data_IF_645293822255
#
_entry.id   IF_645293822255
#
_cell.length_a   1.000
_cell.length_b   1.000
_cell.length_c   1.000
_cell.angle_alpha   90.00
_cell.angle_beta   90.00
_cell.angle_gamma   90.00
#
_symmetry.space_group_name_H-M   'P 1'
#
loop_
_entity.id
_entity.type
_entity.pdbx_description
1 polymer ?
#
# COMPACT_ATOMS: atom_id res chain seq x y z
N UNK A 1 39.32 15.21 -28.85
CA UNK A 1 38.03 15.23 -29.25
C UNK A 1 37.26 15.01 -27.86
N UNK A 2 36.64 16.09 -27.73
CA UNK A 2 36.08 15.64 -26.11
C UNK A 2 34.68 14.89 -26.36
N UNK A 3 34.63 14.33 -25.68
CA UNK A 3 33.42 12.83 -26.13
C UNK A 3 32.46 13.95 -25.67
N UNK A 4 31.21 13.93 -26.46
CA UNK A 4 30.21 15.09 -26.34
C UNK A 4 29.09 13.96 -24.91
N UNK A 5 28.89 14.52 -23.96
CA UNK A 5 28.01 13.81 -22.94
C UNK A 5 26.79 13.85 -23.27
N UNK A 6 26.53 12.89 -23.47
CA UNK A 6 25.14 12.49 -23.28
C UNK A 6 24.06 12.57 -22.74
N UNK A 7 22.81 13.07 -23.14
CA UNK A 7 21.99 13.18 -22.21
C UNK A 7 21.58 11.99 -21.15
N UNK A 8 21.43 12.63 -19.46
CA UNK A 8 21.25 11.29 -18.58
C UNK A 8 19.78 10.77 -19.38
N UNK A 9 20.02 9.50 -19.23
CA UNK A 9 18.81 8.46 -19.54
C UNK A 9 18.92 7.04 -18.85
N UNK A 10 17.56 6.69 -18.67
CA UNK A 10 17.19 5.20 -17.77
C UNK A 10 17.92 4.02 -19.50
N UNK A 11 19.64 3.51 -19.02
CA UNK A 11 19.68 2.59 -19.82
C UNK A 11 18.64 1.41 -20.08
N UNK A 12 18.29 1.25 -21.91
CA UNK A 12 17.66 0.47 -21.92
C UNK A 12 17.79 -1.30 -21.38
N UNK A 13 18.26 -1.51 -21.14
CA UNK A 13 18.64 -2.97 -20.60
C UNK A 13 18.00 -3.11 -18.93
N UNK A 14 17.99 -1.62 -18.54
CA UNK A 14 17.21 -1.52 -17.06
C UNK A 14 15.86 -1.32 -17.18
N UNK A 15 15.71 -0.35 -18.56
CA UNK A 15 14.20 -0.51 -18.52
C UNK A 15 13.45 -1.15 -18.67
N UNK A 16 13.93 -2.38 -19.31
CA UNK A 16 13.52 -3.84 -19.74
C UNK A 16 13.33 -4.66 -18.37
N UNK A 17 14.82 -4.58 -17.93
CA UNK A 17 14.57 -5.69 -16.22
C UNK A 17 13.23 -5.07 -15.45
N UNK A 18 13.17 -3.46 -15.44
CA UNK A 18 11.89 -3.10 -14.13
C UNK A 18 10.66 -2.97 -14.74
N UNK A 19 10.56 -3.05 -16.14
CA UNK A 19 9.26 -2.33 -16.68
C UNK A 19 8.16 -3.20 -16.00
N UNK A 20 7.96 -4.28 -15.30
CA UNK A 20 6.72 -4.63 -14.64
C UNK A 20 6.65 -3.80 -13.67
N UNK A 21 7.09 -3.19 -12.74
CA UNK A 21 7.35 -2.29 -11.66
C UNK A 21 7.48 -0.68 -12.00
N UNK A 22 7.88 -0.66 -13.28
CA UNK A 22 7.87 1.36 -13.46
C UNK A 22 7.07 1.79 -12.84
N UNK A 23 5.65 0.92 -13.67
CA UNK A 23 4.69 2.37 -13.50
C UNK A 23 4.11 2.61 -11.72
N UNK A 24 4.44 1.50 -11.51
CA UNK A 24 4.19 1.67 -9.46
C UNK A 24 5.41 2.79 -8.97
N UNK A 25 6.33 2.68 -9.66
CA UNK A 25 7.13 3.91 -9.32
C UNK A 25 6.82 5.30 -9.97
N UNK A 26 6.38 5.86 -10.73
CA UNK A 26 5.62 6.70 -11.04
C UNK A 26 4.35 6.80 -10.81
N UNK A 27 3.62 6.23 -10.70
CA UNK A 27 2.48 6.60 -9.92
C UNK A 27 2.47 7.20 -8.61
N UNK A 28 3.24 6.46 -7.72
CA UNK A 28 3.28 6.86 -6.60
C UNK A 28 5.21 7.62 -6.07
N UNK A 29 4.65 9.02 -6.91
CA UNK A 29 5.45 10.48 -6.42
C UNK A 29 6.74 10.19 -6.95
N UNK A 30 7.41 9.35 -7.88
CA UNK A 30 8.77 9.28 -8.40
C UNK A 30 8.06 10.31 -9.67
N UNK A 31 9.24 10.77 -10.61
CA UNK A 31 9.50 11.41 -11.51
C UNK A 31 10.52 10.62 -12.19
N UNK A 32 10.37 10.69 -13.45
CA UNK A 32 11.12 9.38 -14.72
C UNK A 32 12.54 10.16 -14.70
N UNK A 33 12.95 11.50 -14.06
CA UNK A 33 14.14 11.89 -13.79
C UNK A 33 15.24 11.38 -12.86
N UNK A 34 13.98 10.96 -12.00
CA UNK A 34 14.66 10.46 -10.42
C UNK A 34 15.54 9.37 -10.97
N UNK A 35 14.15 8.25 -11.76
CA UNK A 35 15.11 6.90 -12.24
C UNK A 35 16.25 7.28 -12.90
N UNK A 36 16.24 7.71 -13.99
CA UNK A 36 17.37 8.00 -14.45
C UNK A 36 18.93 8.71 -13.84
N UNK A 37 18.55 9.35 -13.12
CA UNK A 37 19.27 9.77 -12.02
C UNK A 37 19.84 8.59 -11.16
N UNK A 38 18.80 7.81 -10.39
CA UNK A 38 19.06 6.75 -9.26
C UNK A 38 20.19 5.50 -10.49
N UNK A 39 19.57 5.52 -11.26
CA UNK A 39 20.23 4.14 -12.12
C UNK A 39 22.15 4.56 -13.30
N UNK A 40 21.97 6.14 -12.61
CA UNK A 40 22.52 6.41 -13.51
C UNK A 40 24.06 5.84 -13.43
N UNK A 41 24.57 5.14 -12.40
CA UNK A 41 25.83 4.57 -11.76
C UNK A 41 25.85 3.04 -11.76
N UNK A 42 24.58 2.73 -12.01
CA UNK A 42 24.21 0.88 -12.31
C UNK A 42 25.58 0.29 -13.12
N UNK A 43 26.13 -0.71 -12.35
CA UNK A 43 27.02 -1.39 -13.11
C UNK A 43 26.38 -1.89 -14.96
N UNK A 44 27.31 -1.83 -15.62
CA UNK A 44 26.78 -2.81 -17.40
C UNK A 44 26.23 -4.04 -17.06
N UNK A 45 25.42 -4.39 -17.62
CA UNK A 45 24.80 -5.86 -17.21
C UNK A 45 24.41 -6.42 -16.42
N UNK A 46 24.19 -5.26 -14.96
CA UNK A 46 23.31 -5.48 -13.66
C UNK A 46 22.09 -5.91 -13.99
N UNK A 47 21.20 -6.91 -14.62
CA UNK A 47 19.88 -6.63 -14.76
C UNK A 47 18.82 -7.67 -14.42
N UNK A 48 19.54 -8.13 -13.66
CA UNK A 48 18.49 -9.62 -13.18
C UNK A 48 17.95 -8.90 -11.72
N UNK A 49 16.90 -8.81 -11.76
CA UNK A 49 16.39 -8.52 -10.51
C UNK A 49 16.09 -9.78 -9.85
N UNK A 50 16.22 -10.70 -9.89
CA UNK A 50 16.11 -12.09 -9.11
C UNK A 50 17.28 -12.03 -7.93
N UNK A 51 18.37 -11.08 -8.01
CA UNK A 51 19.81 -11.07 -7.47
C UNK A 51 19.85 -10.29 -6.10
N UNK A 52 20.43 -10.52 -5.18
CA UNK A 52 20.49 -9.71 -4.43
C UNK A 52 21.66 -8.38 -4.95
N UNK A 53 22.45 -8.38 -5.84
CA UNK A 53 23.49 -7.62 -6.26
C UNK A 53 22.49 -6.64 -7.12
N UNK A 54 21.92 -6.43 -7.92
CA UNK A 54 20.76 -5.84 -8.43
C UNK A 54 20.14 -4.55 -7.54
N UNK A 55 19.58 -5.13 -6.50
CA UNK A 55 19.18 -4.83 -5.69
C UNK A 55 20.09 -4.01 -3.99
N UNK A 56 21.22 -4.21 -4.48
CA UNK A 56 22.04 -3.31 -3.57
C UNK A 56 22.48 -1.99 -4.43
N UNK A 57 22.55 -1.87 -5.28
CA UNK A 57 22.52 -0.83 -6.48
C UNK A 57 21.92 -0.16 -6.89
N UNK A 58 20.08 -0.62 -6.48
CA UNK A 58 19.19 0.08 -6.50
C UNK A 58 19.10 0.82 -5.26
N UNK A 59 19.13 0.20 -4.08
CA UNK A 59 19.29 0.74 -3.35
C UNK A 59 20.13 2.09 -2.59
N UNK A 60 21.26 1.44 -3.03
CA UNK A 60 22.40 2.80 -3.27
C UNK A 60 22.00 4.33 -3.98
N UNK A 61 21.98 4.21 -5.54
CA UNK A 61 21.46 4.68 -6.03
C UNK A 61 20.23 5.95 -6.07
N UNK A 62 18.75 5.19 -5.09
CA UNK A 62 17.83 5.83 -4.79
C UNK A 62 18.35 6.15 -3.12
N UNK A 63 19.08 6.20 -2.64
CA UNK A 63 19.45 6.27 -0.83
C UNK A 63 20.56 7.37 -1.16
N UNK A 64 21.04 7.76 -2.30
CA UNK A 64 21.91 8.83 -2.29
C UNK A 64 21.31 10.11 -3.02
N UNK A 65 20.53 9.64 -4.46
CA UNK A 65 19.33 10.72 -4.62
C UNK A 65 18.30 11.15 -3.37
N UNK A 66 18.13 10.46 -2.46
CA UNK A 66 16.97 10.72 -1.61
C UNK A 66 18.15 11.57 -0.57
N UNK A 67 19.55 11.32 -0.20
CA UNK A 67 20.32 12.33 0.44
C UNK A 67 20.48 13.62 0.50
N UNK A 68 20.23 13.63 -1.48
CA UNK A 68 20.97 15.36 -2.13
C UNK A 68 19.49 15.83 -1.93
N UNK A 69 18.74 15.24 -2.27
CA UNK A 69 17.20 15.84 -1.76
C UNK A 69 17.19 16.13 -0.60
N UNK A 70 17.20 15.86 0.06
CA UNK A 70 17.25 16.34 1.94
C UNK A 70 18.54 17.61 2.50
N UNK A 71 19.69 17.32 1.04
CA UNK A 71 20.73 18.16 1.22
C UNK A 71 20.01 19.83 0.43
N UNK A 72 19.18 19.88 -0.25
CA UNK A 72 19.22 20.90 -0.46
C UNK A 72 17.60 21.25 -0.02
N UNK A 73 16.87 20.59 0.29
CA UNK A 73 15.75 21.14 1.12
C UNK A 73 16.86 21.72 2.21
N UNK A 74 17.66 21.66 3.10
CA UNK A 74 17.69 22.59 4.13
C UNK A 74 18.37 23.63 3.58
N UNK A 75 18.92 23.85 2.24
CA UNK A 75 19.48 25.46 1.86
C UNK A 75 18.08 25.98 1.23
N UNK A 76 17.10 25.67 1.14
CA UNK A 76 15.89 26.01 0.15
C UNK A 76 14.98 27.29 1.17
N UNK A 77 15.09 28.30 0.77
CA UNK A 77 14.64 29.55 1.26
C UNK A 77 13.15 29.27 1.21
N UNK A 78 12.28 28.84 0.44
CA UNK A 78 11.00 28.67 0.36
C UNK A 78 10.77 27.40 0.67
N UNK A 79 9.21 27.65 1.83
CA UNK A 79 8.44 26.19 2.74
C UNK A 79 7.71 25.63 1.67
N UNK A 80 7.60 25.97 0.42
CA UNK A 80 6.85 24.70 -0.88
C UNK A 80 7.84 24.20 -1.12
N UNK A 81 8.90 24.76 -1.93
CA UNK A 81 9.91 23.98 -1.90
C UNK A 81 10.82 23.21 -1.44
N UNK A 82 11.18 23.42 0.06
CA UNK A 82 11.47 22.46 1.10
C UNK A 82 10.68 20.90 1.31
N UNK A 83 8.99 21.42 1.62
CA UNK A 83 7.98 20.44 1.70
C UNK A 83 8.52 19.61 0.21
N UNK A 84 8.42 20.09 -0.70
CA UNK A 84 8.15 19.48 -2.30
C UNK A 84 9.43 18.60 -2.23
N UNK A 85 10.88 18.88 -1.92
CA UNK A 85 12.23 18.07 -2.01
C UNK A 85 12.40 17.36 -0.44
N UNK A 86 11.31 17.45 0.17
CA UNK A 86 11.04 15.89 1.23
C UNK A 86 10.38 14.72 0.58
N UNK A 87 9.02 14.99 0.18
CA UNK A 87 8.33 14.49 -0.74
C UNK A 87 9.11 13.62 -1.67
N UNK A 88 10.31 14.19 -2.21
CA UNK A 88 10.67 13.53 -3.43
C UNK A 88 11.89 12.80 -2.23
N UNK A 89 12.26 13.24 -1.13
CA UNK A 89 13.21 12.23 -0.31
C UNK A 89 12.23 10.87 0.20
N UNK A 90 11.10 10.89 -0.02
CA UNK A 90 10.59 10.02 0.67
C UNK A 90 10.23 8.70 -0.01
N UNK A 91 9.50 9.37 -1.37
CA UNK A 91 10.20 8.30 -2.43
C UNK A 91 11.01 8.13 -2.36
N UNK A 92 12.03 8.80 -2.65
CA UNK A 92 13.49 8.24 -2.74
C UNK A 92 14.11 6.71 -1.87
N UNK A 93 13.32 7.13 -0.64
CA UNK A 93 14.28 6.01 0.40
C UNK A 93 12.74 4.70 0.62
N UNK A 94 11.54 4.82 -0.36
CA UNK A 94 11.07 4.02 -0.19
C UNK A 94 11.23 2.91 -1.22
N UNK A 95 11.92 3.37 -2.30
CA UNK A 95 12.31 2.80 -3.45
C UNK A 95 14.15 2.12 -3.41
N UNK A 96 14.54 3.24 -2.77
CA UNK A 96 15.62 2.57 -1.94
C UNK A 96 15.53 0.82 -0.53
N UNK A 97 14.24 1.04 -0.29
CA UNK A 97 14.18 -0.27 0.80
C UNK A 97 13.31 -1.41 0.52
N UNK A 98 13.13 -0.94 -1.01
CA UNK A 98 11.91 -1.86 -2.00
C UNK A 98 12.32 -3.17 -2.40
N UNK A 99 12.12 -4.51 -2.14
CA UNK A 99 12.93 -5.40 -2.48
C UNK A 99 14.19 -5.81 -1.89
N UNK A 100 14.81 -4.86 -0.73
CA UNK A 100 16.36 -5.11 -0.65
C UNK A 100 16.25 -5.86 0.93
N UNK A 101 16.42 -7.02 0.65
CA UNK A 101 16.39 -7.69 1.79
C UNK A 101 18.11 -8.19 2.27
N UNK A 102 19.25 -7.80 1.63
CA UNK A 102 20.85 -8.16 2.04
C UNK A 102 21.13 -7.42 3.25
N UNK A 103 20.25 -6.91 3.73
CA UNK A 103 20.70 -5.61 5.21
C UNK A 103 19.34 -5.49 5.72
N UNK A 104 18.72 -6.03 6.86
CA UNK A 104 17.45 -5.89 7.01
C UNK A 104 17.27 -4.44 8.12
N UNK A 105 18.60 -4.86 8.61
CA UNK A 105 18.85 -3.06 9.72
C UNK A 105 18.68 -1.62 8.66
N UNK A 106 19.34 -1.75 7.76
CA UNK A 106 19.51 -0.61 6.53
C UNK A 106 17.58 -0.42 6.18
N UNK A 107 17.57 -2.17 5.74
CA UNK A 107 15.73 -1.87 5.28
C UNK A 107 14.66 -0.95 6.23
N UNK A 108 15.06 -1.31 8.08
CA UNK A 108 14.36 -0.79 8.35
C UNK A 108 14.98 1.00 8.53
N UNK A 109 15.75 1.16 8.60
CA UNK A 109 16.34 2.55 8.98
C UNK A 109 16.23 3.43 7.93
N UNK A 110 15.85 2.80 6.52
CA UNK A 110 15.32 3.58 5.11
C UNK A 110 14.16 3.42 5.31
N UNK A 111 13.23 2.85 6.18
CA UNK A 111 11.60 2.63 6.06
C UNK A 111 11.21 4.18 7.00
N UNK A 112 11.98 3.99 8.08
CA UNK A 112 11.98 5.25 9.16
C UNK A 112 12.30 6.84 8.47
N UNK A 113 13.20 7.08 7.33
CA UNK A 113 13.40 7.58 6.58
C UNK A 113 12.57 8.24 5.44
N UNK A 114 11.84 7.33 5.22
CA UNK A 114 10.20 7.48 4.39
C UNK A 114 9.18 8.06 5.29
N UNK A 115 9.31 7.61 6.56
CA UNK A 115 8.36 8.35 7.32
C UNK A 115 8.79 9.87 7.71
N UNK A 116 9.63 10.01 8.35
CA UNK A 116 10.99 11.13 8.49
C UNK A 116 10.58 12.43 7.44
N UNK A 117 10.75 11.93 6.26
CA UNK A 117 10.72 12.60 4.92
C UNK A 117 9.29 13.29 4.94
N UNK A 118 8.28 12.06 4.77
CA UNK A 118 7.23 12.14 4.50
C UNK A 118 6.53 13.74 5.83
N UNK A 119 6.41 13.30 7.11
CA UNK A 119 6.16 14.49 7.77
C UNK A 119 6.95 15.48 7.83
N UNK A 120 7.87 15.73 7.16
CA UNK A 120 8.37 17.22 7.06
C UNK A 120 7.76 17.65 6.07
N UNK A 121 7.60 17.06 5.08
CA UNK A 121 6.70 17.00 3.69
C UNK A 121 5.49 18.07 3.43
N UNK A 122 4.67 17.41 4.69
CA UNK A 122 3.38 17.57 4.98
C UNK A 122 2.86 18.80 5.31
N UNK A 123 1.60 19.21 4.49
CA UNK A 123 1.16 20.62 5.25
C UNK A 123 0.05 20.51 5.94
N UNK A 124 0.57 20.53 7.38
CA UNK A 124 -0.96 20.21 8.19
C UNK A 124 -1.82 22.15 8.30
N UNK A 125 -1.26 22.86 7.67
CA UNK A 125 -2.14 23.96 7.64
C UNK A 125 -3.33 23.77 6.93
N UNK A 126 -2.74 22.89 5.50
CA UNK A 126 -3.93 22.64 4.37
C UNK A 126 -4.70 21.53 4.96
N UNK A 127 -4.52 20.70 5.04
CA UNK A 127 -4.83 18.93 6.19
C UNK A 127 -4.07 18.49 7.10
N UNK A 128 -4.30 18.75 8.00
CA UNK A 128 -3.90 18.32 9.14
C UNK A 128 -3.91 16.47 9.30
N UNK A 129 -3.01 15.75 9.36
CA UNK A 129 -2.78 14.21 9.35
C UNK A 129 -3.46 13.60 10.33
N UNK A 130 -3.75 14.35 11.65
CA UNK A 130 -4.27 14.05 13.33
C UNK A 130 -3.40 12.53 13.39
N UNK A 131 -2.14 12.52 13.87
CA UNK A 131 -1.70 11.23 14.10
C UNK A 131 -1.89 10.72 15.71
N UNK A 132 -1.89 9.16 15.71
CA UNK A 132 -2.34 8.75 16.48
C UNK A 132 -2.13 7.33 16.55
N UNK A 133 -1.91 6.33 17.91
CA UNK A 133 -1.48 5.23 17.61
C UNK A 133 -2.64 4.26 18.91
N UNK A 134 -2.99 2.95 18.20
CA UNK A 134 -3.06 1.85 18.96
C UNK A 134 -2.61 0.82 19.52
N UNK A 135 -2.58 0.55 20.84
CA UNK A 135 -1.85 -0.82 21.14
C UNK A 135 -2.88 -1.82 20.66
N UNK A 136 -2.45 -2.85 20.58
CA UNK A 136 -2.39 -4.58 19.99
C UNK A 136 -1.35 -5.69 20.08
N UNK A 137 -1.75 -6.27 21.20
CA UNK A 137 -0.91 -7.52 21.59
C UNK A 137 0.63 -7.10 22.27
N UNK A 138 0.68 -6.07 22.17
CA UNK A 138 2.00 -4.97 22.95
C UNK A 138 2.83 -4.65 21.19
N UNK A 139 2.03 -4.34 20.34
CA UNK A 139 2.26 -3.68 19.26
C UNK A 139 1.87 -2.78 18.90
N UNK A 140 2.41 -1.51 19.08
CA UNK A 140 2.15 0.04 18.35
C UNK A 140 1.98 -0.21 16.74
N UNK A 141 0.40 0.28 16.77
CA UNK A 141 -0.19 0.38 15.23
C UNK A 141 -0.42 2.04 15.35
N UNK A 142 0.69 2.87 14.16
CA UNK A 142 0.37 4.02 14.43
C UNK A 142 -0.49 4.19 13.07
N UNK A 143 -1.09 5.16 12.85
CA UNK A 143 -2.14 5.77 12.14
C UNK A 143 -2.40 7.20 11.84
N UNK A 144 -2.95 7.81 10.74
CA UNK A 144 -3.49 8.82 10.29
C UNK A 144 -4.85 9.25 10.27
N UNK A 145 -5.75 9.81 10.80
CA UNK A 145 -7.08 10.35 10.26
C UNK A 145 -7.15 11.61 9.84
N UNK A 146 -7.28 11.30 7.96
CA UNK A 146 -7.53 12.18 7.24
C UNK A 146 -9.02 12.92 6.99
N UNK A 147 -9.26 13.98 6.99
CA UNK A 147 -10.68 14.95 6.86
C UNK A 147 -10.79 15.46 5.95
N UNK A 148 -11.91 15.44 5.42
CA UNK A 148 -12.04 16.79 4.37
C UNK A 148 -12.06 17.89 4.83
N UNK A 149 -11.95 18.81 3.59
CA UNK A 149 -11.18 20.47 4.44
C UNK A 149 -13.01 20.75 4.65
N UNK A 150 -14.42 20.70 4.28
CA UNK A 150 -15.46 21.59 4.92
C UNK A 150 -16.07 20.32 5.67
N UNK A 151 -15.72 20.19 6.85
CA UNK A 151 -16.72 19.48 8.06
C UNK A 151 -17.35 19.86 8.78
N UNK A 152 -18.84 19.62 8.65
CA UNK A 152 -19.62 20.02 9.68
C UNK A 152 -19.43 19.85 10.78
N UNK A 153 -18.85 20.17 12.54
CA UNK A 153 -18.59 19.64 13.51
C UNK A 153 -19.31 19.11 13.70
N UNK A 154 -21.08 19.08 13.41
CA UNK A 154 -21.99 18.46 14.42
C UNK A 154 -22.25 17.56 13.56
N UNK A 155 -21.55 16.96 12.25
CA UNK A 155 -22.21 15.49 11.80
C UNK A 155 -20.68 14.86 11.51
N UNK A 156 -20.51 13.73 12.67
CA UNK A 156 -19.93 12.49 12.22
C UNK A 156 -19.54 11.98 10.72
N UNK A 157 -18.99 11.89 10.18
CA UNK A 157 -18.15 11.33 8.31
C UNK A 157 -18.37 10.00 8.68
N UNK A 158 -18.52 9.76 7.19
CA UNK A 158 -18.41 8.15 6.77
C UNK A 158 -16.89 8.00 7.16
N UNK A 159 -16.43 7.23 7.19
CA UNK A 159 -15.02 6.67 7.14
C UNK A 159 -14.45 5.62 6.71
N UNK A 160 -13.48 5.72 5.63
CA UNK A 160 -12.63 4.23 4.62
C UNK A 160 -11.41 4.15 5.61
N UNK A 161 -11.08 2.69 6.08
CA UNK A 161 -9.87 2.13 6.47
C UNK A 161 -9.23 1.67 5.57
N UNK A 162 -8.05 2.41 5.32
CA UNK A 162 -7.25 1.68 4.30
C UNK A 162 -6.42 1.00 4.76
N UNK A 163 -5.56 -0.66 4.29
CA UNK A 163 -4.76 -1.19 4.56
C UNK A 163 -3.99 -1.60 3.67
N UNK A 164 -2.20 -1.60 3.62
CA UNK A 164 -1.27 -1.30 2.90
C UNK A 164 -1.21 -2.99 2.36
N UNK A 165 -0.42 -2.72 1.41
CA UNK A 165 0.13 -4.13 0.66
C UNK A 165 1.19 -4.88 1.65
N UNK A 166 2.01 -6.22 1.32
CA UNK A 166 2.89 -6.53 1.92
C UNK A 166 3.87 -5.43 2.15
N UNK A 167 4.78 -5.09 1.16
CA UNK A 167 5.48 -4.42 1.15
C UNK A 167 5.48 -3.00 1.11
N UNK A 168 4.36 -2.35 0.97
CA UNK A 168 3.81 -0.77 0.92
C UNK A 168 4.22 -0.45 2.21
N UNK A 169 3.94 1.08 2.20
CA UNK A 169 4.21 1.93 2.80
C UNK A 169 2.64 3.47 2.75
N UNK A 170 2.49 3.55 3.65
CA UNK A 170 1.50 4.43 4.42
C UNK A 170 1.63 5.60 3.68
N UNK A 171 2.93 6.27 3.72
CA UNK A 171 3.61 7.56 3.39
C UNK A 171 3.62 8.19 2.09
N UNK A 172 3.50 6.88 0.99
CA UNK A 172 3.60 6.89 -0.28
C UNK A 172 2.62 6.32 -1.24
N UNK A 173 2.16 5.37 -0.90
CA UNK A 173 1.24 4.74 -1.78
C UNK A 173 -0.10 4.43 -0.94
N UNK A 174 -0.29 4.43 0.11
CA UNK A 174 -2.33 4.33 0.56
C UNK A 174 -2.49 5.75 0.75
N UNK A 175 -1.52 6.76 1.25
CA UNK A 175 -1.79 8.36 0.96
C UNK A 175 -2.44 8.76 -0.38
N UNK A 176 -2.04 8.10 -1.47
CA UNK A 176 -2.48 8.88 -2.51
C UNK A 176 -3.98 8.36 -2.67
N UNK A 177 -4.33 6.97 -2.47
CA UNK A 177 -6.13 6.57 -2.31
C UNK A 177 -6.80 6.99 -1.17
N UNK A 178 -6.10 7.26 -0.31
CA UNK A 178 -6.80 8.23 0.88
C UNK A 178 -7.45 9.81 0.45
N UNK A 179 -6.00 9.88 -0.37
CA UNK A 179 -6.46 11.85 -1.13
C UNK A 179 -8.19 11.54 -1.64
N UNK A 180 -8.41 10.32 -2.48
CA UNK A 180 -9.44 10.34 -3.24
C UNK A 180 -10.68 10.15 -2.25
N UNK A 181 -10.84 9.55 -1.39
CA UNK A 181 -12.04 9.83 -0.37
C UNK A 181 -11.83 11.05 0.26
N UNK A 182 -11.26 11.52 0.74
CA UNK A 182 -11.17 12.54 1.53
C UNK A 182 -11.89 13.75 0.66
N UNK A 183 -11.29 13.52 -0.81
CA UNK A 183 -12.05 14.98 -1.77
C UNK A 183 -13.49 14.54 -2.00
N UNK A 184 -14.04 13.79 -1.75
CA UNK A 184 -15.18 12.86 -1.91
C UNK A 184 -16.20 12.90 -0.80
N UNK A 185 -15.42 13.59 0.39
CA UNK A 185 -16.48 14.19 1.60
C UNK A 185 -16.19 12.34 2.35
N UNK A 186 -15.24 11.62 2.55
CA UNK A 186 -15.59 10.28 3.50
C UNK A 186 -13.66 10.54 4.23
N UNK A 187 -13.67 10.43 4.95
CA UNK A 187 -12.70 10.72 6.03
C UNK A 187 -11.38 9.69 5.57
N UNK A 188 -10.81 9.45 5.87
CA UNK A 188 -9.36 8.52 5.36
C UNK A 188 -8.94 8.08 6.91
N UNK A 189 -9.15 6.91 7.33
CA UNK A 189 -7.81 6.37 8.35
C UNK A 189 -7.19 5.18 8.03
N UNK A 190 -5.83 5.86 8.15
CA UNK A 190 -4.23 5.07 7.24
C UNK A 190 -3.64 4.37 8.37
N UNK A 191 -3.63 3.06 8.63
CA UNK A 191 -2.74 2.50 9.39
C UNK A 191 -1.80 1.52 9.03
N UNK A 192 -0.70 1.27 9.64
CA UNK A 192 0.28 0.39 9.73
C UNK A 192 0.45 -0.49 10.78
N UNK A 193 -0.50 -1.89 9.97
CA UNK A 193 -0.80 -2.54 11.32
C UNK A 193 0.56 -4.06 11.78
N UNK A 194 0.63 -4.96 12.30
CA UNK A 194 1.62 -5.40 12.54
C UNK A 194 2.21 -6.29 11.20
N UNK A 195 3.19 -6.30 11.10
CA UNK A 195 4.05 -6.58 9.91
C UNK A 195 4.05 -6.23 8.55
N UNK A 196 3.21 -4.99 8.96
CA UNK A 196 2.94 -3.82 7.39
C UNK A 196 3.13 -1.90 7.59
N UNK A 197 3.78 -1.61 6.56
CA UNK A 197 4.51 -0.40 6.83
C UNK A 197 5.75 -0.26 7.46
N UNK A 198 5.51 0.75 8.46
CA UNK A 198 6.66 1.40 9.33
C UNK A 198 6.51 -0.07 10.33
N UNK A 199 5.63 -1.07 10.72
CA UNK A 199 5.86 -2.07 11.55
C UNK A 199 6.57 -3.28 10.64
N UNK A 200 6.93 -3.56 9.31
CA UNK A 200 7.58 -4.75 8.72
C UNK A 200 8.73 -4.65 8.88
N UNK A 201 8.97 -5.93 9.33
CA UNK A 201 10.10 -6.20 9.81
C UNK A 201 10.73 -6.77 11.11
N UNK A 202 9.84 -5.71 12.08
CA UNK A 202 9.01 -5.05 13.44
C UNK A 202 8.51 -6.37 14.10
N UNK A 203 7.49 -6.34 14.20
CA UNK A 203 6.36 -7.36 14.48
C UNK A 203 5.87 -8.45 13.05
N UNK A 204 5.91 -9.80 13.76
CA UNK A 204 5.39 -10.46 12.30
C UNK A 204 4.20 -10.03 12.02
N UNK A 205 3.06 -10.30 10.59
CA UNK A 205 1.90 -10.45 9.95
C UNK A 205 1.17 -11.56 11.01
N UNK A 206 0.04 -11.10 11.43
CA UNK A 206 -1.24 -12.08 12.19
C UNK A 206 -2.06 -12.83 11.27
N UNK A 207 -2.00 -14.31 11.39
CA UNK A 207 -2.89 -14.79 9.95
C UNK A 207 -4.48 -14.21 10.37
N UNK A 208 -4.41 -14.34 11.43
CA UNK A 208 -5.97 -13.62 12.27
C UNK A 208 -6.50 -11.68 12.33
N UNK A 209 -5.59 -11.12 11.21
CA UNK A 209 -5.42 -9.65 10.90
C UNK A 209 -6.91 -9.11 11.22
N UNK A 210 -8.27 -9.51 10.84
CA UNK A 210 -9.35 -8.80 10.91
C UNK A 210 -9.36 -8.61 12.57
N UNK A 211 -8.43 -9.37 13.55
CA UNK A 211 -8.55 -8.81 15.22
C UNK A 211 -7.92 -7.54 15.37
N UNK A 212 -6.64 -7.45 14.63
CA UNK A 212 -6.16 -6.04 14.47
C UNK A 212 -7.23 -4.88 13.78
N UNK A 213 -7.92 -5.64 12.64
CA UNK A 213 -9.28 -4.18 12.34
C UNK A 213 -10.04 -3.98 13.42
N UNK A 214 -10.81 -4.93 14.45
CA UNK A 214 -11.58 -5.08 15.36
C UNK A 214 -10.93 -3.83 16.17
N UNK A 215 -9.77 -3.97 16.60
CA UNK A 215 -9.13 -2.79 17.79
C UNK A 215 -9.53 -1.38 17.10
N UNK A 216 -9.22 -1.52 15.80
CA UNK A 216 -8.88 0.21 15.43
C UNK A 216 -11.07 0.94 14.90
N UNK A 217 -10.97 -0.20 14.92
CA UNK A 217 -12.71 -0.10 14.82
C UNK A 217 -13.68 0.64 15.83
N UNK A 218 -12.98 -0.20 17.41
CA UNK A 218 -13.46 0.27 18.88
C UNK A 218 -12.59 1.48 19.07
N UNK A 219 -11.22 2.18 18.34
CA UNK A 219 -11.04 3.34 18.26
C UNK A 219 -11.70 4.30 17.48
N UNK A 220 -11.94 3.58 16.12
CA UNK A 220 -12.83 4.66 15.80
C UNK A 220 -14.26 5.18 16.23
N UNK A 221 -14.94 3.94 16.93
CA UNK A 221 -16.64 4.19 17.49
C UNK A 221 -16.40 5.19 18.36
N UNK A 222 -14.97 5.18 19.10
CA UNK A 222 -14.79 6.50 20.45
C UNK A 222 -14.49 7.54 19.61
N UNK A 223 -14.67 7.98 18.68
CA UNK A 223 -14.26 9.12 17.88
C UNK A 223 -15.27 10.07 17.11
N UNK A 224 -16.14 10.86 18.40
CA UNK A 224 -17.27 11.95 17.52
C UNK A 224 -17.07 12.57 16.34
N UNK A 225 -15.93 12.80 15.88
CA UNK A 225 -15.44 13.19 13.95
C UNK A 225 -16.13 11.85 13.28
N UNK A 226 -16.17 10.45 13.32
CA UNK A 226 -16.41 9.43 13.00
C UNK A 226 -18.17 8.41 12.88
N UNK A 227 -18.81 8.55 11.96
CA UNK A 227 -19.82 7.97 12.36
C UNK A 227 -19.39 6.18 12.14
N UNK A 228 -19.61 5.56 13.36
CA UNK A 228 -19.39 4.02 13.16
C UNK A 228 -20.31 3.06 12.48
N UNK A 229 -21.28 3.78 11.87
CA UNK A 229 -22.35 2.86 11.22
C UNK A 229 -22.27 3.47 9.70
N UNK A 230 -21.14 3.92 9.50
CA UNK A 230 -20.96 4.17 8.02
C UNK A 230 -19.18 4.00 7.69
N UNK A 231 -18.77 2.94 8.05
CA UNK A 231 -17.63 2.35 7.62
C UNK A 231 -17.50 1.97 6.75
N UNK A 232 -16.10 2.18 5.75
CA UNK A 232 -15.60 0.89 4.61
C UNK A 232 -14.55 0.85 4.85
N UNK A 233 -14.12 -0.31 3.76
CA UNK A 233 -12.66 -1.15 4.26
C UNK A 233 -12.33 -0.73 3.02
N UNK A 234 -10.92 -0.50 2.41
CA UNK A 234 -9.86 -0.92 1.29
C UNK A 234 -9.00 -0.58 1.40
N UNK A 235 -8.07 -2.48 0.84
CA UNK A 235 -6.73 -2.62 1.13
C UNK A 235 -6.25 -3.55 -0.42
N UNK A 236 -5.40 -3.01 -0.50
CA UNK A 236 -4.65 -3.34 -1.52
C UNK A 236 -3.45 -4.64 -1.32
N UNK A 237 -3.59 -5.50 -2.32
CA UNK A 237 -2.99 -6.71 -2.24
C UNK A 237 -3.26 -7.38 -1.49
N UNK A 238 -1.91 -7.54 -0.49
CA UNK A 238 -2.38 -8.36 0.83
C UNK A 238 -3.48 -7.49 1.55
N UNK A 239 -3.36 -6.39 1.62
CA UNK A 239 -4.20 -5.56 2.88
C UNK A 239 -5.71 -5.70 1.75
N UNK A 240 -5.53 -6.21 0.15
CA UNK A 240 -7.17 -6.72 -0.34
C UNK A 240 -7.24 -7.93 0.20
N UNK A 241 -6.62 -8.71 0.61
CA UNK A 241 -6.75 -9.84 1.17
C UNK A 241 -7.41 -9.74 2.64
N UNK A 242 -6.66 -9.23 3.23
CA UNK A 242 -6.92 -8.15 5.10
C UNK A 242 -8.78 -8.00 4.71
N UNK A 243 -8.76 -7.15 3.27
CA UNK A 243 -10.15 -6.59 3.02
C UNK A 243 -11.26 -7.54 2.76
N UNK A 244 -10.95 -8.68 2.29
CA UNK A 244 -11.55 -10.06 2.31
C UNK A 244 -11.94 -10.82 3.66
N UNK A 245 -10.88 -10.73 4.34
CA UNK A 245 -11.25 -11.23 5.96
C UNK A 245 -11.70 -10.19 6.86
N UNK A 246 -12.30 -8.76 6.45
CA UNK A 246 -12.95 -8.28 7.32
C UNK A 246 -14.33 -8.27 6.41
N UNK A 247 -14.55 -8.59 5.56
CA UNK A 247 -15.64 -8.83 4.67
C UNK A 247 -16.68 -10.35 5.54
N UNK A 248 -15.40 -10.86 5.36
CA UNK A 248 -16.02 -12.15 6.21
C UNK A 248 -16.36 -12.35 7.71
N UNK A 249 -15.26 -11.79 8.05
CA UNK A 249 -15.57 -11.87 9.80
C UNK A 249 -15.78 -10.25 10.29
N UNK A 250 -16.31 -9.56 10.08
CA UNK A 250 -16.11 -8.40 10.33
C UNK A 250 -17.11 -7.54 9.56
N UNK A 251 -17.79 -7.76 8.32
CA UNK A 251 -19.27 -7.61 7.40
C UNK A 251 -19.96 -7.06 7.93
N UNK A 252 -20.29 -7.38 9.35
CA UNK A 252 -21.02 -6.66 10.25
C UNK A 252 -21.23 -4.99 10.60
N UNK A 253 -20.08 -4.64 10.91
CA UNK A 253 -19.39 -3.52 10.95
C UNK A 253 -19.00 -2.45 9.93
N UNK A 254 -19.08 -2.91 8.62
CA UNK A 254 -18.73 -2.42 7.07
C UNK A 254 -19.66 -2.27 6.27
N UNK A 255 -20.28 -0.90 5.88
CA UNK A 255 -21.22 -0.96 4.86
C UNK A 255 -20.83 -1.32 3.43
N UNK A 256 -19.47 -1.16 3.40
CA UNK A 256 -18.74 -1.92 2.10
C UNK A 256 -17.40 -1.92 2.10
N UNK A 257 -16.69 -2.98 1.04
CA UNK A 257 -15.27 -3.14 1.07
C UNK A 257 -14.73 -3.08 -0.14
N UNK A 258 -13.56 -2.89 -0.09
CA UNK A 258 -12.93 -2.91 -2.20
C UNK A 258 -11.64 -3.38 -1.28
N UNK A 259 -11.40 -4.63 -2.29
CA UNK A 259 -10.41 -5.56 -2.63
C UNK A 259 -9.56 -4.84 -3.81
N UNK A 260 -8.56 -4.58 -3.94
CA UNK A 260 -7.75 -4.24 -4.77
C UNK A 260 -6.65 -5.19 -5.34
N UNK A 261 -6.89 -6.29 -6.34
CA UNK A 261 -6.09 -7.07 -6.15
C UNK A 261 -5.60 -8.48 -4.86
N UNK A 262 -6.35 -8.32 -4.13
CA UNK A 262 -6.05 -9.51 -3.14
C UNK A 262 -7.01 -10.47 -3.62
N UNK A 263 -7.04 -11.61 -2.79
CA UNK A 263 -7.93 -12.98 -3.50
C UNK A 263 -7.92 -13.83 -1.70
N UNK A 264 -8.90 -15.06 -1.91
CA UNK A 264 -9.14 -15.87 -0.52
C UNK A 264 -7.58 -16.51 -0.27
N UNK A 265 -6.68 -16.79 -1.38
CA UNK A 265 -5.98 -17.29 -1.65
C UNK A 265 -4.59 -16.67 -1.63
N UNK A 266 -3.34 -17.13 -1.64
CA UNK A 266 -2.31 -16.63 -2.73
C UNK A 266 -1.41 -17.91 -3.09
N UNK A 267 -0.76 -17.89 -4.27
CA UNK A 267 -0.09 -18.86 -5.24
C UNK A 267 0.62 -19.54 -4.14
N UNK A 268 0.96 -21.02 -4.06
CA UNK A 268 1.87 -21.72 -3.03
C UNK A 268 3.17 -21.40 -2.96
N UNK A 269 3.47 -20.71 -1.89
CA UNK A 269 4.93 -20.08 -1.65
C UNK A 269 6.33 -21.18 -2.24
N UNK A 270 6.19 -21.79 -3.11
CA UNK A 270 6.98 -22.92 -3.60
C UNK A 270 7.00 -22.35 -5.12
N UNK A 271 5.71 -22.05 -5.45
CA UNK A 271 5.49 -21.34 -7.03
C UNK A 271 6.24 -19.81 -7.13
N UNK A 272 6.08 -19.14 -5.80
CA UNK A 272 6.57 -17.57 -5.90
C UNK A 272 8.14 -17.86 -6.38
N UNK A 273 8.16 -16.32 -7.00
CA UNK A 273 9.77 -15.66 -7.42
C UNK A 273 10.39 -15.44 -6.15
N UNK A 274 11.60 -15.53 -6.53
CA UNK A 274 12.35 -15.83 -5.55
C UNK A 274 12.25 -14.12 -4.26
N UNK A 275 12.74 -13.20 -5.08
CA UNK A 275 12.28 -12.05 -4.20
C UNK A 275 11.05 -11.89 -2.93
N UNK A 276 9.61 -12.21 -3.57
CA UNK A 276 8.53 -12.57 -2.94
C UNK A 276 8.65 -13.23 -2.02
N UNK A 277 9.07 -14.81 -2.03
CA UNK A 277 9.33 -15.62 -1.10
C UNK A 277 10.07 -14.81 0.01
N UNK A 278 11.02 -13.85 0.24
CA UNK A 278 11.75 -13.30 0.92
C UNK A 278 11.09 -12.01 1.50
N UNK A 279 9.90 -11.51 0.84
CA UNK A 279 9.48 -10.20 1.26
C UNK A 279 8.10 -11.37 2.14
N UNK A 280 7.60 -11.98 1.66
CA UNK A 280 6.62 -12.67 2.61
C UNK A 280 7.66 -13.51 4.15
N UNK A 281 8.66 -14.26 4.17
CA UNK A 281 9.31 -14.37 5.05
C UNK A 281 9.67 -12.99 6.04
N UNK A 282 10.16 -12.00 5.88
CA UNK A 282 10.69 -10.65 6.37
C UNK A 282 9.33 -10.16 6.42
N UNK A 283 7.95 -10.16 6.79
CA UNK A 283 6.92 -9.88 7.20
C UNK A 283 6.19 -10.74 7.73
N UNK A 284 6.78 -12.09 7.43
CA UNK A 284 5.86 -12.95 9.12
C UNK A 284 6.94 -13.13 10.12
N UNK A 285 8.48 -12.70 9.60
CA UNK A 285 9.15 -12.98 10.36
C UNK A 285 9.65 -14.17 10.73
N UNK A 286 9.45 -14.79 9.38
CA UNK A 286 10.30 -16.40 9.73
C UNK A 286 11.54 -16.67 8.34
N UNK A 287 12.23 -16.99 9.33
CA UNK A 287 13.65 -17.08 8.37
C UNK A 287 13.31 -18.82 7.56
N UNK A 288 12.89 -19.91 8.19
CA UNK A 288 12.66 -20.92 7.85
C UNK A 288 11.88 -20.88 6.63
N UNK A 289 12.20 -21.37 5.33
CA UNK A 289 11.61 -21.86 4.32
C UNK A 289 10.87 -22.67 4.17
N UNK A 290 10.92 -23.55 5.01
CA UNK A 290 10.23 -25.03 5.22
C UNK A 290 8.85 -24.70 5.98
N UNK A 291 8.76 -23.76 7.11
CA UNK A 291 7.38 -22.84 7.48
C UNK A 291 6.54 -22.73 6.61
N UNK A 292 6.87 -21.63 6.15
CA UNK A 292 5.87 -20.91 5.29
C UNK A 292 4.74 -21.96 4.46
N UNK A 293 5.02 -22.60 3.40
CA UNK A 293 3.73 -23.68 3.25
C UNK A 293 2.47 -23.81 4.32
N UNK A 294 2.98 -24.26 5.62
CA UNK A 294 2.16 -23.98 6.70
C UNK A 294 1.74 -23.03 7.21
N UNK A 295 2.13 -21.28 6.88
CA UNK A 295 1.79 -20.24 7.34
C UNK A 295 0.78 -20.22 5.91
N UNK A 296 0.85 -20.45 4.77
CA UNK A 296 0.07 -19.80 3.25
C UNK A 296 -1.22 -20.90 3.54
N UNK A 297 -1.15 -22.16 4.15
CA UNK A 297 -2.47 -22.70 4.17
C UNK A 297 -3.49 -22.26 5.29
N UNK A 298 -2.99 -21.85 6.62
CA UNK A 298 -3.59 -21.25 7.35
C UNK A 298 -3.74 -19.54 6.73
N UNK A 299 -3.55 -19.01 5.48
CA UNK A 299 -4.02 -17.95 5.29
C UNK A 299 -5.09 -17.95 3.73
N UNK A 300 -5.46 -19.06 3.79
CA UNK A 300 -6.90 -19.96 2.97
C UNK A 300 -7.96 -19.06 3.94
N UNK A 301 -8.76 -18.12 3.18
CA UNK A 301 -9.97 -17.97 3.48
C UNK A 301 -11.05 -18.95 3.20
N UNK A 302 -11.39 -19.21 4.22
CA UNK A 302 -13.04 -20.21 3.71
C UNK A 302 -13.95 -19.33 3.69
N UNK A 303 -14.93 -19.22 2.06
CA UNK A 303 -15.55 -18.53 1.74
C UNK A 303 -17.15 -19.18 2.11
N UNK A 304 -17.15 -20.31 3.14
CA UNK A 304 -18.31 -21.32 3.25
C UNK A 304 -19.20 -20.00 4.27
N UNK A 305 -20.56 -19.94 4.31
CA UNK A 305 -21.65 -19.21 4.93
C UNK A 305 -21.47 -17.52 4.40
N UNK A 306 -20.74 -17.14 3.25
CA UNK A 306 -20.79 -15.91 2.97
C UNK A 306 -20.15 -15.17 3.30
N UNK A 307 -20.53 -13.49 2.88
CA UNK A 307 -20.56 -12.78 3.63
C UNK A 307 -21.11 -11.71 4.07
N UNK A 308 -21.23 -10.53 5.45
CA UNK A 308 -22.45 -9.62 5.83
C UNK A 308 -22.32 -8.09 5.09
N UNK A 309 -21.46 -7.65 3.97
CA UNK A 309 -21.17 -6.92 3.71
C UNK A 309 -21.06 -6.36 2.08
N UNK A 310 -20.86 -5.32 1.16
CA UNK A 310 -20.67 -5.88 0.04
C UNK A 310 -19.04 -5.21 -0.35
N UNK A 311 -19.01 -6.21 -1.04
CA UNK A 311 -17.55 -6.38 -1.87
C UNK A 311 -17.39 -5.46 -3.10
N UNK A 312 -16.36 -5.03 -3.48
CA UNK A 312 -16.04 -5.11 -4.83
C UNK A 312 -14.35 -5.06 -5.04
N UNK A 313 -14.24 -6.38 -5.60
CA UNK A 313 -12.86 -6.66 -6.41
C UNK A 313 -12.55 -5.94 -7.38
N UNK A 314 -11.38 -5.62 -7.55
CA UNK A 314 -10.34 -4.89 -8.65
C UNK A 314 -9.12 -5.64 -9.02
N UNK A 315 -9.34 -6.68 -10.01
CA UNK A 315 -8.68 -7.28 -10.58
C UNK A 315 -7.32 -7.40 -11.70
N UNK A 316 -6.08 -8.08 -11.96
CA UNK A 316 -6.01 -8.30 -13.28
C UNK A 316 -6.19 -9.57 -13.71
N UNK A 317 -6.41 -10.49 -14.67
CA UNK A 317 -6.41 -11.41 -15.19
C UNK A 317 -5.09 -12.38 -14.84
N UNK A 318 -4.17 -11.17 -14.95
CA UNK A 318 -2.43 -12.50 -15.10
C UNK A 318 -1.80 -12.14 -13.77
N UNK A 319 -2.36 -11.96 -12.49
CA UNK A 319 -1.87 -11.68 -11.94
C UNK A 319 -1.23 -13.26 -10.98
N UNK A 320 0.04 -12.83 -10.89
CA UNK A 320 0.37 -14.39 -10.63
C UNK A 320 0.81 -14.60 -8.99
N UNK A 321 0.15 -13.65 -8.14
CA UNK A 321 0.40 -13.54 -6.81
C UNK A 321 -1.11 -13.93 -5.95
N UNK A 322 -2.09 -13.57 -6.72
CA UNK A 322 -3.80 -13.71 -6.02
C UNK A 322 -4.44 -14.09 -7.21
N UNK A 323 -4.64 -15.63 -7.49
CA UNK A 323 -4.61 -16.14 -8.61
C UNK A 323 -6.23 -15.40 -9.39
N UNK A 324 -6.92 -15.02 -10.15
CA UNK A 324 -7.75 -14.67 -10.92
C UNK A 324 -8.99 -15.49 -10.16
N UNK A 325 -8.49 -17.04 -10.31
CA UNK A 325 -9.74 -17.64 -9.95
C UNK A 325 -9.97 -17.91 -8.51
N UNK A 326 -9.78 -16.95 -7.54
CA UNK A 326 -10.11 -17.12 -6.21
C UNK A 326 -11.00 -15.64 -6.36
N UNK A 327 -11.17 -14.79 -7.34
CA UNK A 327 -12.63 -13.67 -7.67
C UNK A 327 -13.36 -14.33 -8.55
N UNK A 328 -13.34 -15.37 -9.64
CA UNK A 328 -14.39 -16.35 -9.25
C UNK A 328 -15.35 -17.60 -8.48
N UNK A 329 -14.33 -17.43 -7.50
CA UNK A 329 -14.69 -18.62 -6.22
C UNK A 329 -15.48 -17.47 -5.36
N UNK A 330 -15.15 -16.05 -5.40
CA UNK A 330 -15.77 -15.46 -4.17
C UNK A 330 -17.16 -15.05 -5.23
N UNK A 331 -17.27 -14.42 -6.54
CA UNK A 331 -18.52 -14.30 -7.10
C UNK A 331 -19.68 -15.41 -7.05
N UNK A 332 -19.07 -16.64 -7.17
CA UNK A 332 -19.75 -18.03 -6.93
C UNK A 332 -20.13 -18.07 -5.29
N UNK A 333 -19.74 -18.08 -4.34
CA UNK A 333 -20.01 -18.29 -2.99
C UNK A 333 -20.72 -16.98 -2.35
N UNK A 334 -20.33 -15.36 -2.37
CA UNK A 334 -21.19 -14.52 -1.51
C UNK A 334 -22.19 -13.98 -2.89
N UNK A 335 -22.17 -14.41 -4.20
CA UNK A 335 -23.16 -14.25 -4.87
C UNK A 335 -23.63 -12.32 -5.19
N UNK A 336 -24.86 -12.09 -4.82
CA UNK A 336 -24.86 -10.94 -5.10
C UNK A 336 -24.24 -9.49 -3.81
N UNK A 337 -23.56 -10.26 -3.14
CA UNK A 337 -22.83 -9.39 -2.11
C UNK A 337 -21.45 -8.80 -2.70
N UNK A 338 -20.66 -9.65 -4.17
CA UNK A 338 -19.45 -9.31 -4.35
C UNK A 338 -20.01 -9.09 -6.03
N UNK A 339 -19.07 -8.15 -6.16
CA UNK A 339 -18.95 -7.89 -7.87
C UNK A 339 -17.36 -7.62 -7.99
N UNK A 340 -17.19 -7.87 -8.98
CA UNK A 340 -15.98 -7.48 -9.46
C UNK A 340 -15.51 -7.14 -10.70
N UNK A 341 -14.17 -6.45 -11.34
CA UNK A 341 -13.96 -5.65 -12.28
C UNK A 341 -12.58 -6.23 -12.36
N UNK A 342 -12.53 -7.44 -13.83
CA UNK A 342 -11.43 -8.06 -13.88
C UNK A 342 -10.66 -7.58 -15.34
N UNK A 343 -9.51 -6.74 -15.37
CA UNK A 343 -9.11 -6.59 -16.37
C UNK A 343 -8.35 -7.62 -16.90
N UNK A 344 -8.70 -7.55 -17.94
CA UNK A 344 -8.01 -8.92 -18.94
C UNK A 344 -6.03 -9.09 -19.31
N UNK A 345 -5.87 -8.00 -19.76
CA UNK A 345 -4.30 -7.59 -19.73
C UNK A 345 -3.66 -7.08 -18.72
N UNK A 346 -4.12 -7.03 -17.57
CA UNK A 346 -3.48 -6.44 -15.83
C UNK A 346 -3.02 -7.90 -15.23
N UNK A 347 -1.83 -7.48 -14.77
CA UNK A 347 -1.06 -8.09 -13.67
C UNK A 347 -1.46 -7.83 -12.01
N UNK A 348 -1.02 -7.86 -11.44
CA UNK A 348 -1.03 -7.53 -9.84
C UNK A 348 -1.16 -5.94 -9.88
N UNK A 349 -1.95 -5.55 -9.06
CA UNK A 349 -2.52 -4.24 -8.90
C UNK A 349 -3.33 -3.20 -9.88
N UNK A 350 -3.15 -3.75 -10.82
CA UNK A 350 -4.14 -3.23 -12.20
C UNK A 350 -3.56 -2.04 -12.52
N UNK A 351 -1.89 -2.23 -12.40
CA UNK A 351 -0.99 -0.94 -12.80
C UNK A 351 -1.59 0.43 -13.68
N UNK A 352 -1.53 -0.25 -14.86
CA UNK A 352 -2.29 0.47 -16.00
C UNK A 352 -3.44 1.33 -15.75
N UNK A 353 -4.19 0.70 -15.06
CA UNK A 353 -5.87 0.86 -15.04
C UNK A 353 -5.94 1.90 -14.05
N UNK A 354 -4.91 2.84 -13.30
CA UNK A 354 -5.52 3.25 -12.08
C UNK A 354 -5.82 4.47 -12.37
N UNK A 355 -6.05 5.10 -13.59
CA UNK A 355 -6.98 6.36 -13.52
C UNK A 355 -8.30 5.80 -13.61
N UNK A 356 -8.68 4.41 -14.01
CA UNK A 356 -10.29 4.25 -14.21
C UNK A 356 -10.43 3.34 -12.95
N UNK A 357 -9.98 2.27 -12.29
CA UNK A 357 -11.00 2.21 -11.32
C UNK A 357 -10.29 2.91 -9.85
N UNK A 358 -9.39 3.95 -9.64
CA UNK A 358 -9.83 5.03 -8.76
C UNK A 358 -11.13 5.52 -9.22
N UNK A 359 -11.41 6.03 -9.89
CA UNK A 359 -13.01 6.40 -9.82
C UNK A 359 -14.12 5.80 -9.17
N UNK A 360 -14.14 4.43 -10.10
CA UNK A 360 -15.06 3.69 -9.58
C UNK A 360 -14.68 2.91 -8.61
N UNK A 361 -13.91 2.91 -7.78
CA UNK A 361 -13.66 2.93 -6.29
C UNK A 361 -14.49 4.11 -5.66
N UNK A 362 -14.17 5.13 -6.20
CA UNK A 362 -15.28 6.04 -5.44
C UNK A 362 -16.65 6.20 -5.70
N UNK A 363 -16.91 5.87 -7.14
CA UNK A 363 -18.86 5.62 -7.24
C UNK A 363 -18.75 4.49 -6.59
N UNK A 364 -18.61 3.83 -6.27
CA UNK A 364 -19.10 2.41 -5.65
C UNK A 364 -18.93 2.70 -4.60
N UNK A 365 -18.15 2.76 -3.69
CA UNK A 365 -17.70 3.25 -2.31
C UNK A 365 -19.05 4.14 -1.41
N UNK A 366 -18.82 5.20 -2.21
CA UNK A 366 -19.53 6.49 -1.91
C UNK A 366 -20.97 6.73 -1.69
N UNK A 367 -21.89 5.86 -2.72
CA UNK A 367 -23.09 5.75 -2.48
C UNK A 367 -23.77 4.47 -1.11
N UNK A 368 -22.79 4.05 -0.93
CA UNK A 368 -22.36 2.65 0.14
C UNK A 368 -22.58 3.54 1.57
N UNK A 369 -21.83 4.55 1.02
CA UNK A 369 -21.51 5.18 3.08
C UNK A 369 -22.31 6.26 3.43
N UNK A 370 -23.10 6.59 2.26
CA UNK A 370 -23.93 8.35 2.36
C UNK A 370 -25.22 7.62 3.75
N UNK A 371 -25.31 8.79 4.27
CA UNK A 371 -26.85 8.34 4.95
C UNK A 371 -27.86 8.23 4.70
N UNK A 372 -28.81 6.79 5.16
CA UNK A 372 -29.72 6.89 4.63
C UNK A 372 -31.12 7.90 4.62
N UNK A 373 -31.17 7.54 3.15
CA UNK A 373 -32.10 8.64 3.36
C UNK A 373 -33.71 8.31 3.91
N UNK A 374 -34.00 9.53 4.77
CA UNK A 374 -34.69 9.75 5.41
C UNK A 374 -36.08 9.33 4.57
N UNK A 375 -37.00 8.54 4.07
CA UNK A 375 -38.41 8.34 3.39
C UNK A 375 -39.11 8.77 4.03
#
# INVERSE_FOLDING_TARGET
MSAVSKPLSVPEELYLACRYFLPRLLFWQSQWGDLAIAVSDFPKGCTDVSTPEFWEHWMKGWSELGDRYIAQAKTCSYEMGRRHLFRSATSCYHWAEFMYFSDCDRKRVLRQCVKDCFLKSWDETVRPLNPGKIEWNGVEIPYYLLLPESVDPHKPLPCVLLSNGLDSVTEVEVIAFAEHFVNCGIAAFLFDGPGQGINLGRSPIPVNFEEVVASIVDTLSADARIDENRLGFFGVSFGGYIALRVAKHLGHKFRAVVNLSGGPYITPFEKMKRRLKEDFQYAFMEPDKTAMPDIFDRLILDLSGGCQTNVLSIHGELDDIFPVRGIQDLDYKWGDRHQAIIYEQEAHVCLNQINEYIVAIADWIGPRLAPESTV
#
